data_IF_961187605816
#
_entry.id   IF_961187605816
#
_cell.length_a   1.000
_cell.length_b   1.000
_cell.length_c   1.000
_cell.angle_alpha   90.00
_cell.angle_beta   90.00
_cell.angle_gamma   90.00
#
_symmetry.space_group_name_H-M   'P 1'
#
loop_
_entity.id
_entity.type
_entity.pdbx_description
1 polymer ?
#
# COMPACT_ATOMS: atom_id res chain seq x y z
N UNK A 1 -18.16 20.32 27.51
CA UNK A 1 -17.43 20.48 26.49
C UNK A 1 -17.27 18.95 26.06
N UNK A 2 -17.53 17.67 24.73
CA UNK A 2 -17.50 16.37 24.76
C UNK A 2 -15.78 16.71 23.81
N UNK A 3 -15.09 15.68 25.26
CA UNK A 3 -13.76 15.69 24.32
C UNK A 3 -14.40 14.52 23.27
N UNK A 4 -13.54 15.39 22.13
CA UNK A 4 -13.59 14.41 20.70
C UNK A 4 -12.07 13.89 21.21
N UNK A 5 -12.44 12.46 21.55
CA UNK A 5 -11.21 10.97 21.61
C UNK A 5 -10.77 11.43 20.27
N UNK A 6 -10.24 11.73 19.93
CA UNK A 6 -9.12 10.99 18.19
C UNK A 6 -8.49 10.25 18.77
N UNK A 7 -9.43 9.03 18.84
CA UNK A 7 -8.82 7.81 18.86
C UNK A 7 -7.27 7.61 18.43
N UNK A 8 -6.63 7.47 18.77
CA UNK A 8 -5.12 7.15 18.39
C UNK A 8 -5.02 6.11 17.23
N UNK A 9 -5.04 6.21 16.16
CA UNK A 9 -5.24 5.85 14.83
C UNK A 9 -3.34 5.71 14.64
N UNK A 10 -2.73 4.39 15.08
CA UNK A 10 -2.05 4.46 15.38
C UNK A 10 -0.47 5.64 14.09
N UNK A 11 0.02 6.32 14.97
CA UNK A 11 1.28 6.69 14.25
C UNK A 11 2.08 5.49 13.05
N UNK A 12 1.93 4.54 13.77
CA UNK A 12 2.62 2.99 12.71
C UNK A 12 2.66 2.87 11.63
N UNK A 13 1.59 3.52 10.85
CA UNK A 13 1.56 3.49 9.73
C UNK A 13 2.29 4.23 8.82
N UNK A 14 2.23 5.52 9.47
CA UNK A 14 3.78 6.30 8.40
C UNK A 14 5.13 5.82 8.30
N UNK A 15 5.24 4.87 9.12
CA UNK A 15 7.04 4.13 9.12
C UNK A 15 7.19 3.14 8.18
N UNK A 16 6.12 3.10 7.71
CA UNK A 16 6.21 1.37 6.44
C UNK A 16 6.20 2.79 5.36
N UNK A 17 6.42 3.19 5.28
CA UNK A 17 6.50 4.30 3.74
C UNK A 17 7.93 3.91 3.56
N UNK A 18 8.92 3.75 4.25
CA UNK A 18 10.14 3.94 3.52
C UNK A 18 10.96 2.31 3.31
N UNK A 19 10.97 1.50 2.35
CA UNK A 19 12.12 1.26 1.37
C UNK A 19 12.39 0.58 0.48
N UNK A 20 12.44 0.73 -0.66
CA UNK A 20 13.07 0.29 -2.16
C UNK A 20 13.57 1.24 -3.36
N UNK A 21 14.87 1.70 -3.68
CA UNK A 21 14.95 2.05 -5.03
C UNK A 21 16.64 2.37 -5.11
N UNK A 22 17.21 1.80 -6.36
CA UNK A 22 18.29 2.39 -7.49
C UNK A 22 17.59 3.55 -8.18
N UNK A 23 18.52 3.61 -9.10
CA UNK A 23 18.18 5.27 -10.19
C UNK A 23 17.61 4.37 -11.25
N UNK A 24 16.70 4.91 -11.97
CA UNK A 24 16.73 5.49 -13.08
C UNK A 24 15.61 6.32 -13.18
N UNK A 25 16.11 7.19 -14.32
CA UNK A 25 14.43 8.74 -14.83
C UNK A 25 13.84 7.35 -15.58
N UNK A 26 12.20 7.34 -15.87
CA UNK A 26 11.16 7.07 -16.69
C UNK A 26 10.02 7.45 -16.49
N UNK A 27 9.44 8.61 -16.68
CA UNK A 27 7.93 8.73 -16.82
C UNK A 27 7.24 7.53 -17.57
N UNK A 28 6.67 6.58 -16.96
CA UNK A 28 5.55 6.16 -17.63
C UNK A 28 4.27 6.19 -16.78
N UNK A 29 3.43 6.39 -17.01
CA UNK A 29 1.91 6.39 -16.43
C UNK A 29 1.30 4.69 -16.34
N UNK A 30 1.37 4.50 -14.80
CA UNK A 30 1.24 3.05 -14.40
C UNK A 30 0.31 2.94 -14.38
N UNK A 31 -0.78 4.03 -14.17
CA UNK A 31 -2.30 3.62 -13.98
C UNK A 31 -3.73 3.20 -15.14
N UNK A 32 -2.84 2.90 -16.20
CA UNK A 32 -3.67 2.25 -17.20
C UNK A 32 -4.55 0.80 -16.98
N UNK A 33 -3.54 0.06 -16.47
CA UNK A 33 -3.43 -1.83 -16.56
C UNK A 33 -4.07 -1.59 -15.07
N UNK A 34 -5.27 -2.43 -15.16
CA UNK A 34 -5.64 -3.11 -14.25
C UNK A 34 -4.93 -4.11 -13.70
N UNK A 35 -4.42 -4.21 -12.05
CA UNK A 35 -3.80 -5.65 -12.03
C UNK A 35 -4.45 -6.47 -11.03
N UNK A 36 -5.98 -5.98 -10.24
CA UNK A 36 -6.59 -6.56 -8.93
C UNK A 36 -7.99 -6.79 -9.75
N UNK A 37 -7.99 -8.36 -9.62
CA UNK A 37 -9.26 -8.72 -9.48
C UNK A 37 -9.95 -9.19 -7.80
N UNK A 38 -11.00 -9.12 -8.14
CA UNK A 38 -11.72 -9.36 -7.00
C UNK A 38 -11.75 -10.42 -5.97
N UNK A 39 -11.72 -11.65 -6.63
CA UNK A 39 -10.72 -12.78 -6.50
C UNK A 39 -9.53 -12.74 -5.63
N UNK A 40 -8.67 -11.85 -6.14
CA UNK A 40 -7.30 -11.75 -5.86
C UNK A 40 -7.14 -11.06 -4.24
N UNK A 41 -7.77 -9.80 -4.61
CA UNK A 41 -8.58 -9.09 -3.08
C UNK A 41 -8.36 -9.41 -1.92
N UNK A 42 -10.10 -10.96 -2.09
CA UNK A 42 -10.42 -11.31 -1.30
C UNK A 42 -9.43 -12.62 -0.40
N UNK A 43 -9.07 -13.52 -1.60
CA UNK A 43 -7.94 -14.42 -1.03
C UNK A 43 -6.93 -13.72 -0.28
N UNK A 44 -6.47 -12.73 -0.78
CA UNK A 44 -5.24 -11.73 0.06
C UNK A 44 -5.68 -11.53 0.77
N UNK A 45 -7.02 -10.61 1.64
CA UNK A 45 -7.58 -10.47 3.33
C UNK A 45 -7.75 -11.93 4.07
N UNK A 46 -8.18 -12.47 3.12
CA UNK A 46 -8.31 -14.14 3.60
C UNK A 46 -6.98 -15.15 3.99
N UNK A 47 -6.05 -15.02 3.63
CA UNK A 47 -4.42 -15.59 3.53
C UNK A 47 -3.63 -14.73 3.91
N UNK A 48 -3.74 -13.20 4.43
CA UNK A 48 -2.83 -12.60 4.55
C UNK A 48 -1.33 -12.92 5.83
N UNK A 49 -2.13 -13.32 6.70
CA UNK A 49 -1.44 -14.30 8.17
C UNK A 49 -0.40 -14.99 7.53
N UNK A 50 -0.90 -16.11 6.94
CA UNK A 50 0.02 -17.11 6.50
C UNK A 50 0.73 -16.94 5.56
N UNK A 51 0.58 -16.13 4.83
CA UNK A 51 0.93 -15.79 3.22
C UNK A 51 2.32 -14.81 4.14
N UNK A 52 2.33 -13.70 4.89
CA UNK A 52 3.23 -13.33 5.72
C UNK A 52 3.85 -13.84 6.55
N UNK A 53 3.85 -15.09 7.52
CA UNK A 53 4.42 -15.98 7.89
C UNK A 53 5.17 -16.49 6.65
N UNK A 54 4.64 -17.13 5.88
CA UNK A 54 5.56 -17.89 4.76
C UNK A 54 6.50 -16.94 4.47
N UNK A 55 6.41 -15.78 4.07
CA UNK A 55 7.34 -14.13 3.31
C UNK A 55 8.39 -14.86 4.53
N UNK A 56 8.32 -14.57 5.72
CA UNK A 56 9.25 -14.55 6.57
C UNK A 56 10.04 -15.70 7.15
N UNK A 57 9.32 -16.48 6.73
CA UNK A 57 10.17 -18.31 6.55
C UNK A 57 11.08 -17.91 5.69
N UNK A 58 10.79 -17.77 4.52
CA UNK A 58 11.12 -17.21 3.20
C UNK A 58 12.84 -16.30 3.21
N UNK A 59 12.14 -15.38 4.40
CA UNK A 59 13.09 -14.05 4.31
C UNK A 59 14.88 -13.78 3.94
N UNK A 60 15.52 -15.15 4.15
CA UNK A 60 16.71 -14.65 3.63
C UNK A 60 17.10 -15.22 2.33
N UNK A 61 16.13 -15.98 1.63
CA UNK A 61 16.01 -16.61 0.36
C UNK A 61 15.20 -15.40 -0.79
N UNK A 62 14.43 -14.62 -0.15
CA UNK A 62 13.93 -13.60 -0.72
C UNK A 62 14.47 -12.26 -0.40
N UNK A 63 15.44 -12.05 0.33
CA UNK A 63 16.17 -10.93 0.88
C UNK A 63 17.15 -10.19 -0.17
N UNK A 64 17.74 -10.97 -0.89
CA UNK A 64 18.46 -11.00 -2.58
C UNK A 64 17.71 -10.02 -3.14
N UNK A 65 16.28 -10.29 -3.44
CA UNK A 65 15.46 -9.60 -4.12
C UNK A 65 14.62 -7.91 -3.51
N UNK A 66 14.53 -8.41 -2.20
CA UNK A 66 14.19 -7.28 -1.70
C UNK A 66 15.29 -6.38 -0.80
N UNK A 67 15.25 -4.82 -2.12
CA UNK A 67 16.50 -4.40 -1.45
C UNK A 67 15.87 -3.09 -0.93
N UNK A 68 16.05 -2.63 0.17
CA UNK A 68 15.36 -1.41 1.07
C UNK A 68 16.19 -0.45 0.84
N UNK A 69 15.61 0.91 0.04
CA UNK A 69 16.39 2.22 0.55
C UNK A 69 14.88 3.58 -0.10
N UNK A 70 15.01 4.81 0.17
CA UNK A 70 13.97 5.58 0.12
C UNK A 70 13.18 5.50 -0.85
N UNK A 71 12.08 6.01 -0.82
CA UNK A 71 9.97 5.63 -1.54
C UNK A 71 10.34 6.86 -2.39
N UNK A 72 9.92 6.29 -3.53
CA UNK A 72 9.14 7.01 -4.94
C UNK A 72 7.78 5.93 -5.07
N UNK A 73 6.90 6.19 -4.89
CA UNK A 73 5.92 5.36 -5.16
C UNK A 73 5.93 4.83 -7.04
N UNK A 74 6.02 6.21 -7.60
CA UNK A 74 6.60 5.95 -9.14
C UNK A 74 7.37 4.98 -9.60
N UNK A 75 8.61 5.03 -9.32
CA UNK A 75 9.43 4.28 -9.49
C UNK A 75 9.27 2.97 -9.03
N UNK A 76 8.69 3.12 -8.00
CA UNK A 76 8.62 1.47 -7.70
C UNK A 76 7.54 0.49 -8.44
N UNK A 77 6.37 1.26 -8.73
CA UNK A 77 5.15 0.18 -9.67
C UNK A 77 5.93 -0.02 -11.05
N UNK A 78 6.47 1.12 -11.52
CA UNK A 78 7.79 0.86 -12.86
C UNK A 78 8.56 -0.13 -12.90
N UNK A 79 9.34 0.18 -11.79
CA UNK A 79 10.03 -1.50 -11.84
C UNK A 79 9.75 -3.04 -11.55
N UNK A 80 8.51 -2.52 -10.64
CA UNK A 80 7.98 -4.03 -10.21
C UNK A 80 7.46 -4.59 -11.45
N UNK A 81 6.69 -4.08 -12.42
CA UNK A 81 6.07 -3.82 -13.84
C UNK A 81 7.62 -4.90 -14.51
N UNK A 82 8.52 -4.27 -14.33
CA UNK A 82 9.98 -5.25 -15.00
C UNK A 82 10.48 -5.75 -14.61
N UNK A 83 10.28 -6.06 -13.21
CA UNK A 83 11.20 -6.98 -12.32
C UNK A 83 10.22 -8.66 -12.33
N UNK A 84 10.80 -9.79 -12.90
CA UNK A 84 10.68 -10.85 -13.04
C UNK A 84 10.62 -11.66 -11.55
N UNK A 85 9.14 -11.89 -11.47
CA UNK A 85 8.80 -12.50 -9.45
C UNK A 85 9.59 -14.04 -9.58
N UNK A 86 10.85 -14.38 -9.04
CA UNK A 86 11.13 -15.10 -8.42
C UNK A 86 10.32 -16.81 -8.48
N UNK A 87 11.22 -17.97 -9.01
CA UNK A 87 9.95 -18.91 -8.64
C UNK A 87 9.45 -19.89 -7.70
N UNK A 88 10.15 -19.33 -6.86
CA UNK A 88 10.04 -19.57 -5.14
C UNK A 88 9.00 -18.80 -4.85
N UNK A 89 8.58 -17.59 -5.59
CA UNK A 89 7.70 -16.11 -4.80
C UNK A 89 6.01 -16.92 -5.75
N UNK A 90 6.56 -17.12 -6.55
CA UNK A 90 5.75 -17.72 -7.91
C UNK A 90 4.04 -18.49 -7.51
N UNK A 91 5.30 -19.87 -6.98
CA UNK A 91 4.13 -20.91 -6.18
C UNK A 91 3.71 -20.43 -5.00
N UNK A 92 4.22 -19.73 -3.98
CA UNK A 92 4.04 -18.95 -2.80
C UNK A 92 2.74 -18.42 -3.07
N UNK A 93 2.71 -17.12 -3.93
CA UNK A 93 1.77 -16.61 -4.22
C UNK A 93 0.58 -17.13 -5.09
N UNK A 94 0.54 -18.37 -6.21
CA UNK A 94 -0.20 -19.25 -6.45
C UNK A 94 -1.02 -19.99 -5.03
N UNK A 95 -0.38 -20.50 -4.33
CA UNK A 95 -0.74 -20.87 -2.96
C UNK A 95 -2.04 -20.07 -2.41
N UNK A 96 -1.46 -19.02 -2.24
CA UNK A 96 -2.66 -17.76 -1.55
C UNK A 96 -3.69 -17.07 -2.38
N UNK A 97 -3.69 -17.94 -3.66
CA UNK A 97 -4.44 -17.36 -4.84
C UNK A 97 -4.28 -15.53 -5.75
N UNK A 98 -3.19 -15.51 -5.50
CA UNK A 98 -2.44 -14.49 -5.80
C UNK A 98 -2.08 -15.09 -7.08
N UNK A 99 -1.91 -13.57 -8.38
CA UNK A 99 -1.50 -14.21 -9.41
C UNK A 99 0.16 -14.49 -9.51
N UNK A 100 0.29 -15.31 -9.54
CA UNK A 100 2.01 -15.45 -9.37
C UNK A 100 3.04 -14.46 -10.37
N UNK A 101 2.18 -14.30 -11.04
CA UNK A 101 3.64 -12.80 -12.35
C UNK A 101 3.11 -11.61 -11.62
N UNK A 102 2.09 -11.36 -11.26
CA UNK A 102 1.35 -10.25 -10.67
C UNK A 102 1.26 -9.93 -9.19
N UNK A 103 1.33 -10.49 -8.57
CA UNK A 103 1.32 -10.44 -7.10
C UNK A 103 1.96 -9.58 -5.92
N UNK A 104 3.20 -9.11 -6.68
CA UNK A 104 3.95 -7.84 -6.05
C UNK A 104 3.27 -6.80 -6.17
N UNK A 105 3.12 -6.72 -7.48
CA UNK A 105 2.31 -5.62 -8.03
C UNK A 105 0.79 -5.29 -7.40
N UNK A 106 0.44 -6.47 -7.50
CA UNK A 106 -1.22 -6.90 -6.63
C UNK A 106 -0.97 -6.27 -5.47
N UNK A 107 -0.21 -6.84 -4.32
CA UNK A 107 0.18 -6.14 -3.32
C UNK A 107 0.51 -4.94 -2.99
N UNK A 108 0.89 -4.15 -3.85
CA UNK A 108 1.60 -2.54 -3.56
C UNK A 108 0.57 -1.83 -4.50
N UNK A 109 -0.47 -2.26 -5.37
CA UNK A 109 -1.22 -1.72 -5.72
C UNK A 109 -2.35 -1.30 -4.79
N UNK A 110 -2.72 -2.53 -4.10
CA UNK A 110 -3.70 -2.29 -2.69
C UNK A 110 -2.70 -1.89 -1.42
N UNK A 111 -1.77 -1.71 -1.44
CA UNK A 111 -0.66 -0.61 -0.19
C UNK A 111 -0.95 1.33 -0.79
N UNK A 112 -1.04 1.27 -2.02
CA UNK A 112 -0.78 2.64 -2.01
C UNK A 112 -2.05 3.08 -2.47
N UNK A 113 -3.30 2.31 -2.84
CA UNK A 113 -5.10 3.04 -3.03
C UNK A 113 -4.97 3.13 -1.27
N UNK A 114 -4.45 1.70 -0.87
CA UNK A 114 -5.51 2.28 0.44
C UNK A 114 -4.76 3.30 1.16
N UNK A 115 -3.82 3.98 1.45
CA UNK A 115 -2.98 5.04 1.49
C UNK A 115 -3.52 5.98 1.13
N UNK A 116 -3.90 6.25 -0.36
CA UNK A 116 -4.45 7.20 -0.81
C UNK A 116 -5.93 7.83 -0.44
N UNK A 117 -6.64 6.26 0.15
CA UNK A 117 -8.21 6.79 0.18
C UNK A 117 -8.04 6.81 1.49
N UNK A 118 -7.17 6.38 2.38
CA UNK A 118 -6.99 6.76 3.82
C UNK A 118 -7.21 8.17 3.83
N UNK A 119 -6.20 8.64 3.27
CA UNK A 119 -6.04 10.20 3.21
C UNK A 119 -6.80 11.17 2.60
N UNK A 120 -7.58 10.56 1.72
CA UNK A 120 -8.90 11.07 0.92
C UNK A 120 -9.79 11.38 1.66
N UNK A 121 -10.21 10.41 3.09
CA UNK A 121 -11.55 10.17 3.74
C UNK A 121 -10.95 11.01 4.96
N UNK A 122 -9.88 11.08 5.51
CA UNK A 122 -9.20 11.80 6.39
C UNK A 122 -9.70 13.41 5.87
N UNK A 123 -9.12 13.65 4.88
CA UNK A 123 -9.14 15.49 4.28
C UNK A 123 -10.38 15.47 4.47
N UNK A 124 -11.56 14.72 4.08
CA UNK A 124 -12.76 14.95 3.73
C UNK A 124 -13.70 14.76 5.32
N UNK A 125 -13.27 13.77 6.07
CA UNK A 125 -13.94 14.27 7.60
C UNK A 125 -13.58 15.36 8.42
N UNK A 126 -12.31 15.78 8.06
CA UNK A 126 -11.84 17.34 8.69
C UNK A 126 -12.55 18.38 8.09
N UNK A 127 -12.82 18.47 6.69
CA UNK A 127 -13.28 19.63 6.05
C UNK A 127 -14.96 19.67 6.66
N UNK A 128 -15.62 18.45 7.09
CA UNK A 128 -16.71 18.42 7.38
C UNK A 128 -16.86 18.22 8.76
N UNK A 129 -15.68 18.49 9.72
CA UNK A 129 -15.85 18.30 10.91
C UNK A 129 -16.44 19.67 11.38
N UNK A 130 -16.09 20.83 10.76
CA UNK A 130 -16.51 22.25 11.12
C UNK A 130 -15.44 22.69 11.37
N UNK A 131 -14.10 22.67 11.71
CA UNK A 131 -13.00 23.06 12.35
C UNK A 131 -12.64 23.69 11.74
N UNK A 132 -12.27 25.28 12.12
CA UNK A 132 -11.10 26.12 11.80
C UNK A 132 -9.86 25.97 11.78
N UNK A 133 -9.46 25.89 10.46
CA UNK A 133 -8.13 25.42 10.23
C UNK A 133 -6.68 26.29 10.48
N UNK A 134 -5.90 26.84 10.71
CA UNK A 134 -4.95 27.51 10.72
C UNK A 134 -4.27 27.37 9.51
N UNK A 135 -3.38 27.92 8.79
CA UNK A 135 -2.77 28.28 7.80
C UNK A 135 -1.50 27.15 7.53
N UNK A 136 -0.87 27.13 8.60
CA UNK A 136 0.16 25.65 8.96
C UNK A 136 -0.78 24.59 8.80
N UNK A 137 -1.80 24.12 8.98
CA UNK A 137 -2.85 23.29 8.95
C UNK A 137 -3.67 22.98 7.76
N UNK A 138 -3.98 24.33 6.70
CA UNK A 138 -4.29 23.99 5.47
C UNK A 138 -3.30 24.01 4.25
N UNK A 139 -2.02 24.18 4.48
CA UNK A 139 -1.23 24.10 3.95
C UNK A 139 -0.85 22.07 4.08
N UNK A 140 -0.75 21.65 5.46
CA UNK A 140 -0.55 20.20 5.42
C UNK A 140 -1.42 19.94 4.23
N UNK A 141 -3.02 20.19 4.80
CA UNK A 141 -3.71 19.34 4.23
C UNK A 141 -3.83 19.06 2.72
N UNK A 142 -3.51 20.74 2.28
CA UNK A 142 -3.02 20.71 0.69
C UNK A 142 -2.31 19.74 -0.02
N UNK A 143 -1.25 19.44 1.23
CA UNK A 143 0.11 18.90 0.64
C UNK A 143 -0.56 17.39 0.83
N UNK A 144 -1.16 16.79 1.73
CA UNK A 144 -1.52 15.19 1.62
C UNK A 144 -2.72 15.26 1.00
N UNK A 145 -3.46 15.88 0.18
CA UNK A 145 -4.50 16.50 -1.03
C UNK A 145 -3.42 15.93 -2.29
N UNK A 146 -2.59 16.99 -2.22
CA UNK A 146 -1.49 16.58 -3.37
C UNK A 146 -0.95 15.23 -3.69
N UNK A 147 -0.26 14.41 -2.39
CA UNK A 147 0.38 13.23 -2.45
C UNK A 147 -0.57 12.91 -2.44
N UNK A 148 -2.12 12.51 -2.36
CA UNK A 148 -3.13 11.58 -2.56
C UNK A 148 -3.65 11.54 -3.92
N UNK A 149 -3.69 12.35 -4.47
CA UNK A 149 -4.02 13.17 -5.98
C UNK A 149 -2.73 12.00 -6.86
N UNK A 150 -1.43 12.34 -6.13
CA UNK A 150 -0.17 11.49 -6.96
C UNK A 150 0.21 9.78 -7.13
N UNK A 151 -0.50 9.16 -5.83
CA UNK A 151 -0.95 8.11 -5.99
C UNK A 151 -2.07 7.39 -6.25
N UNK A 152 -2.94 8.08 -6.09
CA UNK A 152 -4.27 7.68 -6.83
C UNK A 152 -4.10 7.38 -8.80
N UNK A 153 -3.03 8.79 -9.17
CA UNK A 153 -2.48 8.73 -10.62
C UNK A 153 -1.73 7.29 -11.33
N UNK A 154 -1.14 6.74 -10.16
CA UNK A 154 -0.49 5.41 -10.23
C UNK A 154 -1.34 4.58 -10.68
N UNK A 155 -2.37 4.60 -9.89
CA UNK A 155 -3.46 3.08 -9.57
C UNK A 155 -4.57 3.31 -10.75
N UNK A 156 -4.95 2.33 -11.38
CA UNK A 156 -5.91 2.01 -12.50
C UNK A 156 -7.19 2.18 -11.70
N UNK A 157 -8.40 2.85 -12.04
CA UNK A 157 -9.85 3.51 -11.72
C UNK A 157 -10.39 2.14 -10.71
N UNK A 158 -9.72 0.77 -11.71
CA UNK A 158 -10.78 0.02 -11.27
C UNK A 158 -10.42 -0.93 -10.15
N UNK A 159 -9.49 -1.09 -9.98
CA UNK A 159 -8.42 -1.44 -8.89
C UNK A 159 -8.64 -0.86 -7.87
N UNK A 160 -8.56 0.78 -8.20
CA UNK A 160 -8.97 2.04 -6.43
C UNK A 160 -10.78 1.20 -6.08
N UNK A 161 -11.37 1.23 -7.30
CA UNK A 161 -13.02 0.84 -7.03
C UNK A 161 -12.82 -0.20 -6.56
N UNK A 162 -11.83 -1.31 -6.33
CA UNK A 162 -12.16 -2.41 -5.65
C UNK A 162 -11.50 -2.47 -4.19
N UNK A 163 -10.24 -1.42 -4.19
CA UNK A 163 -9.26 -0.89 -2.92
C UNK A 163 -10.64 -0.50 -1.75
N UNK A 164 -11.08 0.72 -2.50
CA UNK A 164 -12.14 1.65 -1.60
C UNK A 164 -13.44 0.14 -1.13
N UNK A 165 -13.93 -0.20 -1.83
CA UNK A 165 -14.93 -1.42 -1.60
C UNK A 165 -14.29 -2.31 -0.53
N UNK A 166 -13.25 -2.67 -0.55
CA UNK A 166 -12.26 -3.77 0.61
C UNK A 166 -11.36 -2.90 1.54
N UNK A 167 -11.76 -1.69 1.56
CA UNK A 167 -10.60 -0.78 2.12
C UNK A 167 -10.85 -0.90 3.92
N UNK A 168 -11.60 -1.46 4.55
CA UNK A 168 -11.90 -1.78 5.99
C UNK A 168 -10.81 -3.32 6.27
N UNK A 169 -11.06 -4.54 5.76
CA UNK A 169 -10.55 -5.65 5.80
C UNK A 169 -8.73 -5.30 4.98
N UNK A 170 -8.76 -4.85 3.99
CA UNK A 170 -7.55 -4.28 3.72
C UNK A 170 -6.60 -3.77 4.42
N UNK A 171 -7.08 -2.64 5.10
CA UNK A 171 -6.21 -2.26 6.01
C UNK A 171 -5.83 -3.03 7.16
N UNK A 172 -7.05 -3.58 7.76
CA UNK A 172 -7.13 -4.53 9.21
C UNK A 172 -5.77 -5.65 8.65
N UNK A 173 -5.75 -6.41 7.23
CA UNK A 173 -4.79 -7.33 6.89
C UNK A 173 -3.31 -6.50 6.69
N UNK A 174 -3.22 -5.60 6.26
CA UNK A 174 -1.95 -4.72 6.45
C UNK A 174 -1.43 -4.32 7.86
N UNK A 175 -2.50 -3.77 8.59
CA UNK A 175 -1.58 -3.24 10.39
C UNK A 175 -1.43 -4.96 10.83
N UNK A 176 -2.22 -6.27 10.57
CA UNK A 176 -1.38 -7.04 10.84
C UNK A 176 -0.12 -7.81 10.42
N UNK A 177 0.81 -6.76 9.93
CA UNK A 177 2.40 -7.38 9.38
C UNK A 177 3.10 -6.71 10.74
N UNK A 178 2.72 -7.68 11.73
CA UNK A 178 3.74 -7.33 12.43
C UNK A 178 4.78 -8.14 12.50
N UNK A 179 6.13 -8.34 12.81
CA UNK A 179 6.97 -9.18 12.43
C UNK A 179 8.32 -8.51 11.71
N UNK A 180 8.43 -7.54 10.86
CA UNK A 180 9.81 -7.38 10.35
C UNK A 180 10.44 -6.38 11.17
N UNK A 181 10.07 -5.26 12.23
CA UNK A 181 10.77 -4.48 13.02
C UNK A 181 11.48 -5.17 14.25
N UNK A 182 10.56 -6.36 14.79
CA UNK A 182 11.08 -7.18 16.12
C UNK A 182 12.25 -7.96 15.99
N UNK A 183 12.93 -8.41 14.76
CA UNK A 183 14.13 -8.88 14.99
C UNK A 183 15.37 -7.89 15.22
N UNK A 184 15.80 -7.37 16.77
CA UNK A 184 16.55 -7.11 16.90
C UNK A 184 16.76 -8.22 18.21
#
# INVERSE_FOLDING_TARGET
MKEIRVKRIGCVFFIFLLMINFYSCSKTRTGNKAFLTEEAVQNFIKHHKDLNLSLLKLHEQIKPYIKISKFNPENTLTKLQNMPTPKLLKNLFKKFGLDENKAVMQITVMQYGIIAYTMEATLEEIKNSGEERNEYQKASDLAVENYAKKLKALINEDDYKLIKKYHSDLFAAFDNFKGWNESE
#
